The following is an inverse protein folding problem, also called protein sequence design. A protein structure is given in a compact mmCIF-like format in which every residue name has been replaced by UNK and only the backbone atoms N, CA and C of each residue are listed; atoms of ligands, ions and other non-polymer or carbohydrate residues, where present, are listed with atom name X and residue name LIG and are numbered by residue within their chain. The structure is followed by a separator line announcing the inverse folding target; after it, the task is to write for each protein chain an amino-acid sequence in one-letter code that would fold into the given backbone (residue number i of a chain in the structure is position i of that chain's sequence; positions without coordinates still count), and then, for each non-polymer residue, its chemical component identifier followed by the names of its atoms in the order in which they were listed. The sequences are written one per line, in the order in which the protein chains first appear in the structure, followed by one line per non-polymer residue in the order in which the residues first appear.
data_IF_915378746969
#
_entry.id   IF_915378746969
#
_cell.length_a   1.000
_cell.length_b   1.000
_cell.length_c   1.000
_cell.angle_alpha   90.00
_cell.angle_beta   90.00
_cell.angle_gamma   90.00
#
_symmetry.space_group_name_H-M   'P 1'
#
loop_
_entity.id
_entity.type
_entity.pdbx_description
1 polymer ?
#
# COMPACT_ATOMS: atom_id res chain seq x y z
N UNK A 1 -8.68 5.53 -14.20
CA UNK A 1 -7.92 3.85 -13.62
C UNK A 1 -8.36 3.05 -14.16
N UNK A 2 -9.89 2.83 -14.40
CA UNK A 2 -10.68 1.95 -14.74
C UNK A 2 -9.74 1.28 -16.29
N UNK A 3 -8.96 2.15 -16.76
CA UNK A 3 -8.76 1.44 -18.20
C UNK A 3 -7.18 0.82 -18.09
N UNK A 4 -6.70 0.95 -16.66
CA UNK A 4 -5.63 0.27 -16.53
C UNK A 4 -6.28 -1.49 -16.36
N UNK A 5 -6.83 -1.44 -15.16
CA UNK A 5 -7.76 -2.67 -15.19
C UNK A 5 -7.53 -3.28 -15.98
N UNK A 6 -8.67 -2.98 -17.02
CA UNK A 6 -8.72 -3.24 -18.32
C UNK A 6 -7.52 -3.95 -19.35
N UNK A 7 -6.34 -2.97 -19.19
CA UNK A 7 -5.49 -3.60 -20.09
C UNK A 7 -4.80 -4.77 -19.47
N UNK A 8 -4.20 -4.60 -17.85
CA UNK A 8 -4.36 -6.07 -17.12
C UNK A 8 -4.65 -7.14 -17.46
N UNK A 9 -5.99 -6.81 -17.50
CA UNK A 9 -6.69 -8.40 -17.59
C UNK A 9 -6.39 -8.70 -18.83
N UNK A 10 -6.39 -8.19 -20.41
CA UNK A 10 -6.03 -8.55 -21.62
C UNK A 10 -4.88 -9.23 -21.19
N UNK A 11 -3.63 -8.99 -20.90
CA UNK A 11 -2.44 -9.41 -20.62
C UNK A 11 -2.74 -10.84 -19.08
N UNK A 12 -3.83 -11.22 -18.94
CA UNK A 12 -3.86 -12.13 -17.60
C UNK A 12 -4.87 -13.16 -19.03
N UNK A 13 -5.81 -12.69 -19.74
CA UNK A 13 -6.73 -13.63 -20.44
C UNK A 13 -5.53 -14.11 -21.43
N UNK A 14 -4.33 -13.58 -21.62
CA UNK A 14 -3.23 -14.30 -22.88
C UNK A 14 -2.56 -15.26 -21.96
N UNK A 15 -2.37 -15.22 -20.71
CA UNK A 15 -1.36 -15.60 -20.29
C UNK A 15 -2.12 -16.32 -18.85
N UNK A 16 -2.99 -16.54 -18.72
CA UNK A 16 -3.72 -17.33 -17.53
C UNK A 16 -2.94 -17.47 -16.53
N UNK A 17 -2.78 -18.36 -16.14
CA UNK A 17 -1.72 -18.48 -14.57
C UNK A 17 -0.91 -18.78 -14.25
N UNK A 18 0.22 -17.96 -15.29
CA UNK A 18 1.56 -17.89 -15.57
C UNK A 18 1.96 -17.00 -15.48
N UNK A 19 1.03 -16.01 -13.92
CA UNK A 19 1.67 -14.92 -13.83
C UNK A 19 1.49 -14.57 -12.26
N UNK A 20 2.92 -13.96 -11.97
CA UNK A 20 2.67 -13.38 -10.26
C UNK A 20 2.78 -11.58 -10.56
N UNK A 21 2.25 -11.36 -9.21
CA UNK A 21 2.10 -9.74 -8.56
C UNK A 21 2.53 -9.95 -7.71
N UNK A 22 3.79 -8.94 -7.18
CA UNK A 22 4.77 -8.62 -6.37
C UNK A 22 4.71 -7.00 -5.98
N UNK A 23 4.43 -6.10 -4.74
CA UNK A 23 4.13 -5.02 -4.29
C UNK A 23 4.67 -4.61 -3.26
N UNK A 24 5.52 -3.64 -3.84
CA UNK A 24 6.66 -3.34 -2.88
C UNK A 24 6.35 -2.20 -2.26
N UNK A 25 5.79 -2.24 -0.78
CA UNK A 25 4.58 -1.00 -0.08
C UNK A 25 6.27 -0.43 1.08
N UNK A 26 7.36 0.48 0.08
CA UNK A 26 8.09 1.18 0.81
C UNK A 26 8.14 2.63 0.28
N UNK A 27 8.62 3.70 0.74
CA UNK A 27 8.81 4.86 0.65
C UNK A 27 7.52 5.75 -0.08
N UNK A 28 6.40 5.09 0.57
CA UNK A 28 4.87 5.48 -0.03
C UNK A 28 4.43 6.97 0.74
N UNK A 29 4.68 7.99 -0.71
CA UNK A 29 4.25 9.01 -0.79
C UNK A 29 2.80 9.43 -0.73
N UNK A 30 2.34 10.40 -0.79
CA UNK A 30 1.03 11.10 -0.94
C UNK A 30 1.66 11.85 -2.31
N UNK A 31 2.53 12.28 -2.50
CA UNK A 31 2.79 13.00 -3.55
C UNK A 31 3.16 12.68 -4.93
N UNK A 32 2.69 12.66 -6.56
CA UNK A 32 3.19 12.06 -7.70
C UNK A 32 4.91 12.40 -7.99
N UNK A 33 5.43 11.10 -8.43
CA UNK A 33 6.89 11.10 -8.18
C UNK A 33 7.39 11.96 -9.61
N UNK A 34 6.53 12.94 -10.05
CA UNK A 34 6.61 13.63 -11.03
C UNK A 34 6.42 15.13 -10.60
N UNK A 35 6.28 15.29 -9.18
CA UNK A 35 6.39 16.45 -8.68
C UNK A 35 7.72 16.88 -8.03
N UNK A 36 8.69 15.98 -8.47
CA UNK A 36 9.93 16.33 -8.10
C UNK A 36 10.53 16.93 -6.65
N UNK A 37 11.33 17.59 -6.99
CA UNK A 37 11.55 18.54 -5.52
C UNK A 37 10.35 19.26 -4.41
N UNK A 38 9.29 19.72 -5.33
CA UNK A 38 8.01 19.91 -4.42
C UNK A 38 7.25 18.91 -4.38
N UNK A 39 7.59 17.73 -3.98
CA UNK A 39 6.80 16.20 -3.34
C UNK A 39 6.92 16.84 -1.67
N UNK A 40 5.94 16.06 -0.82
CA UNK A 40 5.65 15.88 -0.09
C UNK A 40 6.72 14.68 0.81
N UNK A 41 6.70 15.00 1.94
CA UNK A 41 7.87 14.09 2.54
C UNK A 41 7.33 12.86 2.53
N UNK A 42 8.05 11.68 2.91
CA UNK A 42 7.40 10.13 2.83
C UNK A 42 7.17 10.48 5.06
N UNK A 43 6.08 10.28 5.19
CA UNK A 43 5.69 9.96 6.57
C UNK A 43 5.30 8.50 6.99
N UNK A 44 4.62 8.16 5.91
CA UNK A 44 4.07 6.24 5.96
C UNK A 44 5.02 5.90 5.91
N UNK A 45 5.38 4.63 7.40
CA UNK A 45 6.59 3.62 7.32
C UNK A 45 6.18 2.60 6.02
N UNK A 46 7.43 2.09 5.84
CA UNK A 46 7.40 0.95 5.04
C UNK A 46 6.80 -0.12 5.61
N UNK A 47 6.24 -1.09 4.94
CA UNK A 47 5.27 -2.25 5.41
C UNK A 47 6.18 -3.19 4.45
N UNK A 48 6.94 -3.45 3.76
CA UNK A 48 7.44 -4.84 3.37
C UNK A 48 7.34 -4.93 1.42
N UNK A 49 7.28 -5.96 1.04
CA UNK A 49 7.21 -6.94 0.32
C UNK A 49 5.80 -8.05 0.43
N UNK A 50 4.95 -8.14 -0.53
CA UNK A 50 3.68 -8.71 -0.72
C UNK A 50 3.53 -9.61 -2.27
N UNK A 51 3.44 -10.78 -2.08
CA UNK A 51 3.32 -11.40 -3.34
C UNK A 51 1.91 -12.32 -3.25
N UNK A 52 1.51 -12.37 -4.72
CA UNK A 52 0.29 -13.12 -5.24
C UNK A 52 0.49 -13.61 -6.70
N UNK A 53 -0.31 -14.44 -6.41
CA UNK A 53 -0.57 -15.39 -8.02
C UNK A 53 -2.24 -14.71 -8.70
N UNK A 54 -2.98 -14.03 -7.47
CA UNK A 54 -3.99 -13.33 -7.97
C UNK A 54 -3.77 -11.87 -7.34
N UNK A 55 -4.10 -11.11 -8.42
CA UNK A 55 -4.19 -9.27 -8.56
C UNK A 55 -4.69 -9.11 -7.40
N UNK A 56 -6.13 -9.15 -7.79
CA UNK A 56 -7.09 -8.59 -6.56
C UNK A 56 -6.45 -9.13 -5.13
N UNK A 57 -6.37 -9.96 -4.71
CA UNK A 57 -5.67 -10.07 -3.53
C UNK A 57 -4.58 -9.63 -3.12
N UNK A 58 -3.93 -9.22 -3.87
CA UNK A 58 -2.34 -8.70 -3.40
C UNK A 58 -2.66 -7.34 -3.23
N UNK A 59 -3.08 -6.58 -4.11
CA UNK A 59 -3.72 -4.94 -3.67
C UNK A 59 -5.11 -4.97 -2.75
N UNK A 60 -5.77 -5.61 -2.36
CA UNK A 60 -6.36 -5.63 -1.21
C UNK A 60 -5.83 -6.14 0.19
N UNK A 61 -4.81 -6.76 0.08
CA UNK A 61 -3.94 -6.60 1.28
C UNK A 61 -3.07 -5.31 1.33
N UNK A 62 -2.53 -5.01 0.37
CA UNK A 62 -2.10 -3.94 0.33
C UNK A 62 -2.58 -2.61 0.84
N UNK A 63 -3.69 -2.47 0.71
CA UNK A 63 -4.80 -1.62 1.18
C UNK A 63 -5.17 -1.72 2.57
N UNK A 64 -5.08 -3.48 3.26
CA UNK A 64 -5.86 -3.49 4.47
C UNK A 64 -4.62 -3.69 5.37
N UNK A 65 -3.27 -3.41 4.95
CA UNK A 65 -2.25 -3.08 5.67
C UNK A 65 -1.89 -1.40 5.93
N UNK A 66 -2.42 -0.88 4.95
CA UNK A 66 -1.97 0.28 5.36
C UNK A 66 -3.59 1.03 6.41
N UNK A 67 -4.77 0.56 5.82
CA UNK A 67 -5.47 0.63 7.49
C UNK A 67 -5.66 0.12 8.72
N UNK A 68 -4.62 -1.07 8.58
CA UNK A 68 -4.15 -1.83 9.73
C UNK A 68 -3.13 -0.89 10.43
N UNK A 69 -2.41 0.20 10.32
CA UNK A 69 -1.63 0.95 10.72
C UNK A 69 -2.04 1.89 12.04
N UNK A 70 -0.97 2.25 12.50
CA UNK A 70 -1.42 3.36 13.97
C UNK A 70 -1.92 4.65 12.86
N UNK A 71 -2.68 5.20 13.02
CA UNK A 71 -3.29 6.53 12.90
C UNK A 71 -2.73 7.74 12.31
N UNK A 72 -1.97 8.41 12.91
CA UNK A 72 -0.92 8.91 12.89
C UNK A 72 -0.11 8.35 11.86
N UNK A 73 0.60 7.51 11.55
CA UNK A 73 0.86 6.52 10.30
C UNK A 73 0.54 7.00 9.15
N UNK A 74 -0.53 6.14 9.02
CA UNK A 74 -1.47 6.27 7.92
C UNK A 74 -2.10 7.35 7.93
N UNK A 75 -2.98 8.54 8.14
CA UNK A 75 -3.70 9.36 8.46
C UNK A 75 -3.37 10.20 6.65
N UNK A 76 -2.70 10.58 6.29
CA UNK A 76 -2.03 11.44 5.10
C UNK A 76 -2.63 10.06 3.49
N UNK A 77 -1.98 8.90 3.88
CA UNK A 77 -2.45 8.16 2.86
C UNK A 77 -3.57 7.59 2.99
N UNK A 78 -4.07 7.44 3.64
CA UNK A 78 -5.72 7.00 4.17
C UNK A 78 -6.32 8.26 3.89
N UNK A 79 -5.98 9.99 3.85
CA UNK A 79 -7.03 11.00 3.23
C UNK A 79 -7.19 11.15 2.14
N UNK A 80 -5.36 10.49 1.26
CA UNK A 80 -5.56 10.77 0.30
C UNK A 80 -6.55 9.62 -0.68
N UNK A 81 -6.11 8.13 -0.10
CA UNK A 81 -7.16 7.41 -0.74
C UNK A 81 -8.45 7.58 -0.80
N UNK A 82 -9.06 7.83 0.50
CA UNK A 82 -10.86 8.13 0.73
C UNK A 82 -11.25 9.57 -0.55
N UNK A 83 -10.31 10.31 -0.44
CA UNK A 83 -10.92 11.73 -0.90
C UNK A 83 -10.41 11.79 -2.62
N UNK A 84 -9.75 10.50 -3.29
CA UNK A 84 -9.63 10.78 -4.67
C UNK A 84 -10.25 9.96 -5.35
N UNK A 85 -11.24 8.31 -4.91
CA UNK A 85 -11.77 7.79 -4.76
C UNK A 85 -10.39 6.29 -5.59
N UNK A 86 -9.23 6.29 -4.70
CA UNK A 86 -8.49 5.48 -5.13
C UNK A 86 -8.61 3.97 -4.89
N UNK A 87 -9.85 3.54 -4.11
CA UNK A 87 -10.37 2.09 -4.12
C UNK A 87 -11.11 1.70 -5.63
N UNK A 88 -11.38 2.69 -6.50
CA UNK A 88 -12.19 2.73 -7.55
C UNK A 88 -11.26 1.29 -8.60
N UNK A 89 -9.78 0.95 -8.58
CA UNK A 89 -9.15 -0.05 -9.27
C UNK A 89 -9.68 -1.70 -9.07
N UNK A 90 -9.98 -1.40 -7.44
CA UNK A 90 -10.33 -2.81 -6.69
C UNK A 90 -11.44 -3.13 -6.91
N UNK A 91 -12.95 -2.21 -6.87
CA UNK A 91 -13.85 -2.32 -7.17
C UNK A 91 -14.19 -2.96 -9.10
N UNK A 92 -13.45 -2.63 -9.62
CA UNK A 92 -13.19 -2.87 -10.91
C UNK A 92 -13.10 -4.35 -11.52
N UNK A 93 -11.86 -4.23 -10.45
CA UNK A 93 -11.16 -6.17 -10.22
C UNK A 93 -12.43 -6.72 -9.86
N UNK A 94 -13.17 -6.72 -8.97
CA UNK A 94 -14.23 -7.23 -7.95
C UNK A 94 -14.97 -7.51 -9.55
N UNK A 95 -15.06 -7.03 -10.05
CA UNK A 95 -16.63 -7.08 -11.37
C UNK A 95 -16.56 -8.42 -12.05
N UNK A 96 -17.40 -8.95 -12.04
CA UNK A 96 -17.61 -10.54 -12.75
C UNK A 96 -16.39 -10.72 -14.34
N UNK A 97 -15.41 -11.60 -14.14
CA UNK A 97 -14.65 -11.79 -15.00
C UNK A 97 -13.37 -11.14 -15.01
N UNK A 98 -13.43 -10.07 -13.55
CA UNK A 98 -11.65 -9.68 -13.40
C UNK A 98 -10.81 -10.32 -12.14
N UNK A 99 -11.69 -10.85 -11.28
CA UNK A 99 -10.63 -11.03 -9.97
C UNK A 99 -12.17 -12.16 -8.99
N UNK A 100 -11.14 -12.74 -7.77
CA UNK A 100 -12.15 -13.13 -6.44
C UNK A 100 -11.58 -12.37 -5.72
N UNK A 101 -12.58 -11.98 -5.00
CA UNK A 101 -12.47 -10.76 -3.74
C UNK A 101 -11.67 -12.23 -2.65
N UNK A 102 -10.54 -11.70 -2.23
CA UNK A 102 -10.19 -12.56 -0.98
C UNK A 102 -10.84 -12.66 0.36
N UNK A 103 -10.71 -13.75 1.13
CA UNK A 103 -11.02 -13.55 2.56
C UNK A 103 -9.77 -12.58 3.67
N UNK A 104 -11.07 -11.49 4.27
CA UNK A 104 -10.08 -10.43 4.82
C UNK A 104 -8.90 -11.01 5.66
N UNK A 105 -8.07 -10.66 5.73
CA UNK A 105 -6.57 -11.48 6.19
C UNK A 105 -6.76 -10.85 7.82
N UNK A 106 -6.85 -11.91 8.99
CA UNK A 106 -6.60 -10.89 10.40
C UNK A 106 -5.31 -10.38 10.52
N UNK A 107 -6.34 -9.22 11.31
CA UNK A 107 -4.96 -7.89 11.86
C UNK A 107 -4.13 -8.39 12.69
N UNK A 108 -2.79 -9.32 11.90
CA UNK A 108 -1.73 -9.12 12.20
C UNK A 108 -1.06 -8.02 12.13
N UNK A 109 -0.97 -7.25 13.36
CA UNK A 109 0.25 -5.90 13.15
C UNK A 109 1.42 -5.80 13.04
N UNK A 110 2.18 -5.00 11.80
CA UNK A 110 4.03 -5.75 11.46
C UNK A 110 4.14 -5.38 12.85
N UNK A 111 5.56 -6.59 12.48
CA UNK A 111 6.54 -6.30 13.67
C UNK A 111 7.35 -5.23 13.05
N UNK A 112 6.98 -4.24 14.08
CA UNK A 112 7.51 -2.64 13.84
C UNK A 112 9.29 -3.05 13.72
N UNK A 113 10.13 -3.13 12.75
CA UNK A 113 11.37 -2.43 13.06
C UNK A 113 11.42 -0.93 13.08
N UNK A 114 12.15 -0.37 14.53
CA UNK A 114 12.53 1.05 14.93
C UNK A 114 12.54 1.68 13.46
N UNK A 115 12.18 3.21 13.59
CA UNK A 115 12.31 3.94 12.41
C UNK A 115 13.70 4.26 12.70
N UNK A 116 14.82 5.02 11.77
CA UNK A 116 16.10 5.46 12.21
C UNK A 116 15.72 6.99 13.32
N UNK A 117 14.80 7.73 12.99
CA UNK A 117 14.05 8.87 13.62
C UNK A 117 13.77 8.39 14.83
N UNK A 118 13.49 6.96 15.28
CA UNK A 118 13.15 6.96 16.90
C UNK A 118 14.01 6.51 17.38
N UNK A 119 15.68 6.29 16.43
CA UNK A 119 17.08 6.09 17.80
C UNK A 119 17.91 7.12 17.92
N UNK A 120 16.91 8.52 17.53
CA UNK A 120 17.28 9.86 17.66
C UNK A 120 16.81 10.24 18.92
N UNK A 121 15.46 10.19 18.87
CA UNK A 121 14.46 10.37 20.55
C UNK A 121 15.27 9.28 21.69
N UNK A 122 15.70 8.30 21.71
CA UNK A 122 16.15 7.70 22.99
C UNK A 122 17.39 7.74 23.18
N UNK A 123 18.21 8.59 22.65
CA UNK A 123 19.21 8.92 23.27
C UNK A 123 19.99 10.22 23.54
N UNK A 124 18.95 10.92 24.09
CA UNK A 124 18.99 12.32 24.14
C UNK A 124 18.72 11.93 26.19
N UNK A 125 19.82 11.37 26.75
CA UNK A 125 19.80 11.47 28.34
C UNK A 125 19.61 13.36 28.80
N UNK A 126 18.29 13.59 29.80
CA UNK A 126 18.44 14.78 30.19
C UNK A 126 20.07 14.60 30.85
N UNK A 127 20.77 16.46 30.55
CA UNK A 127 21.89 16.60 31.32
C UNK A 127 21.52 17.24 32.69
N UNK A 128 22.27 16.38 33.70
CA UNK A 128 21.39 17.12 35.01
C UNK A 128 21.56 17.99 35.35
N UNK A 129 21.48 19.10 35.63
CA UNK A 129 21.96 20.44 36.46
C UNK A 129 21.43 20.32 37.80
#
# INVERSE_FOLDING_TARGET
MERMTESSKAVLDRFGRHAAFVNVMRSMSVSCDCEGVGAQPVVTPDIGILASTDMLAVDQACIDLVHAMAEDDRHDLAERIESRHGLRQLSRLEEPGHGQRPVRAPRHGPRRRPHPRDRRRRGARPLGG
#
